data_IF_617334097767
#
_entry.id   IF_617334097767
#
_cell.length_a   1.000
_cell.length_b   1.000
_cell.length_c   1.000
_cell.angle_alpha   90.00
_cell.angle_beta   90.00
_cell.angle_gamma   90.00
#
_symmetry.space_group_name_H-M   'P 1'
#
loop_
_entity.id
_entity.type
_entity.pdbx_description
1 polymer ?
#
# COMPACT_ATOMS: atom_id res chain seq x y z
N UNK A 1 21.00 -36.73 -5.03
CA UNK A 1 21.69 -38.02 -5.77
C UNK A 1 21.52 -39.26 -4.24
N UNK A 2 21.46 -39.32 -3.19
CA UNK A 2 21.41 -40.39 -2.74
C UNK A 2 20.67 -41.29 -2.93
N UNK A 3 19.81 -41.93 -3.43
CA UNK A 3 18.80 -42.79 -3.91
C UNK A 3 18.47 -43.35 -5.30
N UNK A 4 19.60 -42.54 -6.20
CA UNK A 4 20.34 -43.43 -7.41
C UNK A 4 19.28 -43.04 -8.63
N UNK A 5 18.06 -42.62 -8.02
CA UNK A 5 16.45 -41.95 -9.23
C UNK A 5 16.95 -41.15 -10.24
N UNK A 6 18.47 -40.57 -9.83
CA UNK A 6 18.94 -39.14 -11.70
C UNK A 6 20.05 -39.62 -11.33
N UNK A 7 20.70 -39.08 -12.92
CA UNK A 7 22.01 -39.27 -12.97
C UNK A 7 22.85 -37.75 -12.88
N UNK A 8 23.96 -37.46 -13.16
CA UNK A 8 24.43 -36.01 -13.28
C UNK A 8 23.89 -35.81 -14.77
N UNK A 9 23.97 -36.30 -15.63
CA UNK A 9 23.99 -36.07 -17.23
C UNK A 9 22.13 -35.51 -17.07
N UNK A 10 21.57 -36.42 -16.58
CA UNK A 10 20.10 -35.78 -16.92
C UNK A 10 20.09 -34.99 -15.66
N UNK A 11 20.14 -34.32 -14.96
CA UNK A 11 20.12 -33.13 -14.26
C UNK A 11 20.68 -32.09 -15.28
N UNK A 12 21.42 -32.11 -16.58
CA UNK A 12 22.55 -30.88 -17.39
C UNK A 12 21.25 -31.21 -18.43
N UNK A 13 20.22 -31.91 -19.07
CA UNK A 13 19.36 -31.76 -19.31
C UNK A 13 18.16 -30.42 -19.28
N UNK A 14 17.61 -29.91 -20.64
CA UNK A 14 16.27 -28.43 -20.24
C UNK A 14 15.43 -29.17 -19.19
N UNK A 15 15.01 -30.29 -19.24
CA UNK A 15 14.25 -30.62 -18.49
C UNK A 15 14.23 -30.29 -16.83
N UNK A 16 15.58 -29.50 -16.25
CA UNK A 16 15.82 -29.15 -15.13
C UNK A 16 16.49 -28.01 -14.73
N UNK A 17 16.09 -27.07 -14.29
CA UNK A 17 16.19 -25.92 -13.71
C UNK A 17 17.15 -25.99 -12.38
N UNK A 18 18.60 -26.00 -12.70
CA UNK A 18 19.28 -25.20 -11.04
C UNK A 18 19.02 -24.17 -10.37
N UNK A 19 18.30 -24.67 -9.36
CA UNK A 19 17.78 -23.26 -8.45
C UNK A 19 19.45 -22.97 -7.68
N UNK A 20 20.00 -24.07 -6.82
CA UNK A 20 21.29 -23.71 -5.74
C UNK A 20 22.42 -25.21 -6.15
N UNK A 21 23.27 -24.69 -6.13
CA UNK A 21 24.64 -25.86 -5.39
C UNK A 21 23.76 -27.64 -5.37
N UNK A 22 23.73 -28.25 -6.19
CA UNK A 22 22.98 -29.65 -5.68
C UNK A 22 21.73 -29.28 -5.91
N UNK A 23 20.64 -28.66 -6.09
CA UNK A 23 19.35 -28.56 -6.13
C UNK A 23 18.63 -28.11 -7.48
N UNK A 24 17.92 -28.78 -7.95
CA UNK A 24 17.23 -28.96 -9.10
C UNK A 24 15.43 -28.88 -9.15
N UNK A 25 15.18 -28.20 -10.02
CA UNK A 25 13.42 -27.94 -9.94
C UNK A 25 13.30 -28.49 -11.67
N UNK A 26 12.29 -28.77 -11.05
CA UNK A 26 11.44 -29.12 -12.70
C UNK A 26 11.39 -28.14 -13.57
N UNK A 27 11.86 -27.52 -14.76
CA UNK A 27 12.32 -26.54 -15.52
C UNK A 27 10.82 -26.15 -15.81
N UNK A 28 10.02 -26.53 -16.37
CA UNK A 28 8.33 -26.26 -16.31
C UNK A 28 7.91 -25.58 -15.58
N UNK A 29 8.49 -25.82 -13.80
CA UNK A 29 7.28 -25.32 -13.20
C UNK A 29 7.77 -23.69 -13.22
N UNK A 30 6.73 -22.73 -12.54
CA UNK A 30 7.09 -21.24 -12.76
C UNK A 30 8.44 -20.75 -11.72
N UNK A 31 9.26 -19.91 -11.44
CA UNK A 31 10.48 -19.34 -10.82
C UNK A 31 9.24 -18.43 -9.90
N UNK A 32 8.95 -18.49 -9.27
CA UNK A 32 8.40 -18.07 -7.84
C UNK A 32 9.17 -18.04 -6.54
N UNK A 33 8.97 -17.41 -5.22
CA UNK A 33 9.15 -17.22 -4.25
C UNK A 33 9.24 -18.20 -3.56
N UNK A 34 8.02 -18.97 -3.90
CA UNK A 34 7.84 -20.22 -3.02
C UNK A 34 8.57 -21.45 -3.33
N UNK A 35 9.17 -21.43 -4.61
CA UNK A 35 10.17 -22.58 -5.03
C UNK A 35 11.61 -22.19 -4.97
N UNK A 36 12.23 -21.13 -4.89
CA UNK A 36 13.26 -20.43 -4.13
C UNK A 36 13.10 -20.90 -2.82
N UNK A 37 12.21 -20.43 -1.65
CA UNK A 37 12.33 -20.92 -0.42
C UNK A 37 12.16 -21.96 -0.04
N UNK A 38 11.76 -23.58 -1.32
CA UNK A 38 11.72 -24.86 -1.11
C UNK A 38 13.32 -25.14 -1.34
N UNK A 39 13.91 -24.51 -1.85
CA UNK A 39 15.38 -24.93 -3.02
C UNK A 39 15.90 -24.26 -1.97
N UNK A 40 15.70 -23.38 -1.06
CA UNK A 40 17.02 -23.17 -0.12
C UNK A 40 16.81 -23.37 1.73
N UNK A 41 15.44 -24.27 1.85
CA UNK A 41 15.15 -24.63 3.14
C UNK A 41 15.65 -26.28 2.95
N UNK A 42 16.29 -26.76 1.84
CA UNK A 42 16.99 -28.21 1.64
C UNK A 42 18.73 -28.33 2.05
N UNK A 43 18.85 -26.49 2.08
CA UNK A 43 20.23 -26.60 2.10
C UNK A 43 20.63 -26.01 3.19
N UNK A 44 19.95 -25.00 4.12
CA UNK A 44 19.64 -24.28 5.16
C UNK A 44 20.11 -25.20 6.07
N UNK A 45 21.15 -24.72 7.45
CA UNK A 45 21.52 -25.49 8.62
C UNK A 45 20.05 -26.21 9.52
N UNK A 46 19.81 -27.07 10.04
CA UNK A 46 18.62 -27.65 10.28
C UNK A 46 18.02 -27.03 11.44
N UNK A 47 18.94 -26.25 11.90
CA UNK A 47 18.51 -25.37 13.49
C UNK A 47 17.62 -24.48 12.79
N UNK A 48 17.80 -23.68 11.55
CA UNK A 48 17.37 -22.59 10.98
C UNK A 48 15.82 -22.92 10.59
N UNK A 49 15.18 -21.68 10.33
CA UNK A 49 13.72 -21.33 9.61
C UNK A 49 13.82 -20.60 9.09
N UNK A 50 12.87 -20.94 7.29
CA UNK A 50 12.52 -19.61 6.75
C UNK A 50 11.80 -18.42 7.35
N UNK A 51 11.84 -16.99 7.34
CA UNK A 51 11.26 -15.83 8.13
C UNK A 51 10.58 -14.40 7.42
N UNK A 52 10.68 -13.72 7.98
CA UNK A 52 10.52 -12.59 7.16
C UNK A 52 9.04 -12.48 6.03
N UNK A 53 9.71 -12.00 5.05
CA UNK A 53 8.87 -11.70 3.95
C UNK A 53 8.52 -13.85 3.04
N UNK A 54 9.67 -14.35 3.28
CA UNK A 54 9.43 -15.77 3.08
C UNK A 54 8.31 -16.30 3.98
N UNK A 55 8.46 -16.83 5.06
CA UNK A 55 7.48 -16.43 6.18
C UNK A 55 6.07 -16.46 5.82
N UNK A 56 6.11 -15.16 5.32
CA UNK A 56 5.03 -14.81 4.86
C UNK A 56 4.22 -15.07 3.82
N UNK A 57 5.00 -14.93 2.68
CA UNK A 57 4.48 -15.73 1.72
C UNK A 57 4.21 -17.06 1.70
N UNK A 58 4.89 -18.01 2.51
CA UNK A 58 4.27 -19.37 2.92
C UNK A 58 3.06 -19.68 3.64
N UNK A 59 2.86 -18.89 4.60
CA UNK A 59 1.62 -18.49 5.01
C UNK A 59 0.24 -18.01 4.31
N UNK A 60 0.25 -17.71 2.95
CA UNK A 60 -0.81 -17.39 2.11
C UNK A 60 -0.61 -15.65 1.42
N UNK A 61 0.74 -15.05 2.32
CA UNK A 61 0.60 -13.83 1.34
C UNK A 61 1.76 -13.68 0.37
N UNK A 62 1.47 -14.40 -0.31
CA UNK A 62 2.24 -14.58 -1.92
C UNK A 62 2.77 -13.24 -2.23
N UNK A 63 2.09 -12.53 -2.58
CA UNK A 63 1.98 -11.31 -2.88
C UNK A 63 2.98 -10.40 -2.63
N UNK A 64 3.68 -10.12 -1.06
CA UNK A 64 4.83 -9.40 -0.56
C UNK A 64 6.02 -10.18 -0.56
N UNK A 65 6.11 -11.12 -1.57
CA UNK A 65 7.72 -11.91 -1.90
C UNK A 65 7.74 -12.58 -3.11
N UNK A 66 8.46 -11.55 -4.07
CA UNK A 66 8.67 -12.16 -5.78
C UNK A 66 9.94 -12.58 -5.75
N UNK A 67 10.00 -13.03 -7.24
CA UNK A 67 11.05 -13.85 -7.72
C UNK A 67 12.31 -13.45 -7.18
N UNK A 68 12.17 -12.21 -7.19
CA UNK A 68 13.68 -11.34 -7.15
C UNK A 68 13.97 -11.17 -5.38
N UNK A 69 13.20 -11.06 -4.93
CA UNK A 69 13.23 -10.65 -3.58
C UNK A 69 13.99 -12.00 -3.04
N UNK A 70 14.95 -11.68 -1.88
CA UNK A 70 15.90 -12.49 -1.14
C UNK A 70 15.41 -13.33 -0.25
N UNK A 71 15.74 -14.88 -0.44
CA UNK A 71 15.07 -15.83 0.48
C UNK A 71 15.60 -15.31 2.31
N UNK A 72 14.49 -15.04 2.92
CA UNK A 72 15.21 -14.87 4.42
C UNK A 72 15.00 -15.89 5.25
N UNK A 73 16.20 -16.33 5.76
CA UNK A 73 16.08 -17.59 6.89
C UNK A 73 16.56 -16.76 7.85
N UNK A 74 16.06 -17.12 9.17
CA UNK A 74 16.32 -17.15 10.60
C UNK A 74 17.38 -17.88 11.38
N UNK A 75 18.44 -18.05 11.65
CA UNK A 75 19.22 -18.64 12.20
C UNK A 75 19.39 -18.48 13.46
N UNK A 76 19.46 -19.64 14.56
CA UNK A 76 19.19 -19.03 16.03
C UNK A 76 21.03 -18.74 16.33
N UNK A 77 21.36 -17.98 17.46
CA UNK A 77 22.70 -17.79 17.70
C UNK A 77 23.56 -18.67 17.89
N UNK A 78 24.60 -18.92 17.62
CA UNK A 78 26.05 -19.57 17.68
C UNK A 78 25.89 -20.65 16.79
N UNK A 79 24.59 -20.62 15.24
CA UNK A 79 25.08 -21.06 13.85
C UNK A 79 25.52 -20.20 13.27
N UNK A 80 26.62 -20.82 12.12
CA UNK A 80 27.55 -20.10 11.47
C UNK A 80 26.56 -21.00 10.11
N UNK A 81 26.28 -19.82 9.43
CA UNK A 81 26.02 -20.48 8.16
C UNK A 81 26.28 -19.28 6.88
N UNK A 82 26.73 -19.23 5.64
CA UNK A 82 27.26 -18.70 4.51
C UNK A 82 26.26 -18.73 3.57
N UNK A 83 25.25 -18.32 3.19
CA UNK A 83 24.26 -18.63 2.26
C UNK A 83 25.41 -18.29 0.65
N UNK A 84 24.46 -19.25 -0.34
CA UNK A 84 24.83 -17.99 -1.64
C UNK A 84 24.23 -17.18 -2.14
N UNK A 85 24.32 -16.74 -3.39
CA UNK A 85 23.37 -15.66 -3.35
C UNK A 85 21.61 -15.50 -3.48
N UNK A 86 21.39 -14.60 -2.94
CA UNK A 86 19.43 -14.68 -3.04
C UNK A 86 19.18 -14.92 -1.44
N UNK A 87 20.06 -14.58 -0.62
CA UNK A 87 19.66 -15.16 0.62
C UNK A 87 19.75 -14.18 1.53
N UNK A 88 18.66 -13.63 2.92
CA UNK A 88 19.45 -13.17 3.50
C UNK A 88 18.89 -13.35 5.03
N UNK A 89 20.19 -13.30 6.04
CA UNK A 89 20.51 -14.40 7.14
C UNK A 89 20.01 -13.35 8.20
N UNK A 90 19.07 -13.88 8.96
CA UNK A 90 18.88 -13.30 10.53
C UNK A 90 19.58 -14.04 11.77
N UNK A 91 19.86 -13.19 12.91
CA UNK A 91 20.25 -14.07 13.54
C UNK A 91 19.24 -13.80 14.58
N UNK A 92 18.40 -14.78 14.94
CA UNK A 92 17.30 -14.34 16.32
C UNK A 92 17.34 -16.35 16.84
N UNK A 93 16.69 -16.25 18.19
CA UNK A 93 15.99 -17.34 18.79
C UNK A 93 14.86 -17.67 18.21
N UNK A 94 14.46 -19.11 18.21
CA UNK A 94 13.87 -19.68 16.80
C UNK A 94 12.54 -20.76 18.27
N UNK A 95 12.71 -20.63 19.12
CA UNK A 95 12.37 -21.03 20.71
C UNK A 95 10.85 -21.50 20.63
N UNK A 96 10.39 -22.93 19.44
CA UNK A 96 9.33 -23.50 19.70
C UNK A 96 8.21 -23.17 18.50
N UNK A 97 8.31 -21.17 18.01
CA UNK A 97 8.07 -20.57 17.17
C UNK A 97 7.90 -21.19 15.65
N UNK A 98 8.18 -22.27 15.32
CA UNK A 98 8.78 -23.27 14.08
C UNK A 98 6.80 -23.77 13.43
N UNK A 99 6.89 -23.62 12.03
CA UNK A 99 6.00 -24.80 11.85
C UNK A 99 6.99 -25.22 10.63
N UNK A 100 6.56 -26.70 10.41
CA UNK A 100 7.14 -27.87 9.52
C UNK A 100 6.30 -28.18 8.92
N UNK A 101 6.57 -28.63 7.56
CA UNK A 101 6.20 -29.33 6.32
C UNK A 101 7.01 -30.47 5.61
N UNK A 102 6.66 -31.52 6.04
CA UNK A 102 7.81 -32.29 6.12
C UNK A 102 8.87 -32.51 6.70
N UNK A 103 10.03 -32.91 6.55
CA UNK A 103 11.46 -33.17 7.25
C UNK A 103 12.31 -31.92 6.49
N UNK A 104 11.83 -30.80 5.70
CA UNK A 104 12.97 -30.05 4.58
C UNK A 104 12.19 -28.93 5.08
N UNK A 105 10.67 -28.22 5.20
CA UNK A 105 10.46 -26.94 5.22
C UNK A 105 10.12 -26.38 6.48
N UNK A 106 10.46 -25.29 6.56
CA UNK A 106 10.53 -24.89 7.80
C UNK A 106 10.31 -23.39 8.31
N UNK A 107 9.33 -22.70 8.67
CA UNK A 107 8.98 -21.19 8.98
C UNK A 107 8.35 -21.33 10.28
N UNK A 108 9.33 -19.95 10.04
CA UNK A 108 8.28 -19.11 11.60
C UNK A 108 6.70 -18.78 11.71
N UNK A 109 6.38 -19.22 12.89
CA UNK A 109 4.84 -18.96 13.06
C UNK A 109 4.16 -17.65 12.73
N UNK A 110 2.65 -17.67 12.47
CA UNK A 110 2.31 -16.38 12.22
C UNK A 110 2.54 -15.32 12.66
N UNK A 111 2.30 -15.40 14.23
CA UNK A 111 2.24 -14.36 14.88
C UNK A 111 3.46 -13.54 14.75
N UNK A 112 4.81 -14.61 15.28
CA UNK A 112 6.21 -14.67 15.31
C UNK A 112 6.72 -13.98 13.81
N UNK A 113 6.16 -14.12 12.76
CA UNK A 113 6.65 -13.62 11.22
C UNK A 113 6.00 -12.28 11.59
N UNK A 114 4.93 -11.96 12.01
CA UNK A 114 4.54 -10.66 11.68
C UNK A 114 5.10 -9.71 12.61
N UNK A 115 5.08 -10.00 14.12
CA UNK A 115 6.16 -9.41 15.26
C UNK A 115 7.59 -9.09 14.13
N UNK A 116 8.19 -10.29 13.57
CA UNK A 116 9.64 -10.27 13.14
C UNK A 116 9.63 -9.09 12.18
N UNK A 117 8.78 -9.28 11.25
CA UNK A 117 8.47 -7.90 10.05
C UNK A 117 8.46 -6.86 10.43
N UNK A 118 6.97 -6.04 11.62
CA UNK A 118 7.24 -5.03 12.45
C UNK A 118 8.03 -4.56 13.09
N UNK A 119 9.34 -4.93 13.59
CA UNK A 119 9.96 -5.08 14.36
C UNK A 119 11.51 -3.77 13.43
N UNK A 120 11.52 -4.25 11.74
CA UNK A 120 12.60 -3.80 11.21
C UNK A 120 12.75 -2.05 10.79
N UNK A 121 11.53 -2.28 9.99
CA UNK A 121 11.19 -0.94 8.52
C UNK A 121 11.12 0.15 9.47
N UNK A 122 10.58 1.39 8.73
CA UNK A 122 10.02 2.46 9.24
C UNK A 122 8.78 2.41 9.71
N UNK A 123 8.28 3.35 10.57
CA UNK A 123 6.89 3.00 11.42
C UNK A 123 5.91 2.48 10.22
N UNK A 124 5.84 3.56 9.05
CA UNK A 124 4.58 3.59 8.09
C UNK A 124 4.66 1.94 7.33
N UNK A 125 5.61 1.71 7.21
CA UNK A 125 6.35 0.32 6.29
C UNK A 125 5.94 -0.93 7.13
N UNK A 126 6.17 -0.89 8.36
CA UNK A 126 5.44 -2.03 9.41
C UNK A 126 4.36 -1.59 9.46
N UNK A 127 3.54 -0.93 9.20
CA UNK A 127 2.00 -0.96 9.29
C UNK A 127 1.50 -1.42 7.79
N UNK A 128 2.12 -0.76 7.09
CA UNK A 128 1.87 -1.16 6.19
C UNK A 128 2.00 -2.80 5.78
N UNK A 129 2.74 -3.07 6.04
CA UNK A 129 3.57 -4.99 5.74
C UNK A 129 2.30 -5.35 6.81
N UNK A 130 2.13 -5.16 7.82
CA UNK A 130 0.82 -5.64 9.13
C UNK A 130 -0.73 -5.55 8.84
N UNK A 131 -0.92 -4.56 8.29
CA UNK A 131 -2.14 -4.24 6.99
C UNK A 131 -2.37 -5.71 6.17
N UNK A 132 -1.33 -5.54 5.68
CA UNK A 132 -1.35 -6.73 4.30
C UNK A 132 -1.36 -8.01 4.77
N UNK A 133 -0.52 -8.35 5.67
CA UNK A 133 -1.22 -9.57 6.16
C UNK A 133 -2.49 -10.19 7.10
N UNK A 134 -2.96 -9.18 7.81
CA UNK A 134 -4.34 -9.10 8.21
C UNK A 134 -5.04 -9.32 7.45
N UNK A 135 -5.33 -8.10 6.28
CA UNK A 135 -5.95 -8.63 5.01
C UNK A 135 -5.70 -9.93 4.07
N UNK A 136 -4.81 -10.14 4.30
CA UNK A 136 -4.49 -11.95 3.42
C UNK A 136 -4.55 -12.76 4.64
N UNK A 137 -5.31 -12.59 5.75
CA UNK A 137 -6.09 -13.17 6.71
C UNK A 137 -4.83 -14.37 7.28
N UNK A 138 -3.47 -13.90 7.18
CA UNK A 138 -2.29 -14.48 8.12
C UNK A 138 -2.06 -14.36 9.44
N UNK A 139 -2.83 -13.21 9.92
CA UNK A 139 -2.40 -13.06 11.19
C UNK A 139 -3.89 -12.27 11.77
N UNK A 140 -4.36 -12.32 12.53
CA UNK A 140 -5.51 -11.30 13.23
C UNK A 140 -4.67 -10.29 14.08
N UNK A 141 -5.43 -9.22 13.64
CA UNK A 141 -4.73 -7.67 14.24
C UNK A 141 -4.60 -7.92 15.91
N UNK A 142 -5.59 -8.33 16.64
CA UNK A 142 -5.05 -8.59 18.43
C UNK A 142 -4.66 -9.24 18.51
N UNK A 143 -3.90 -10.38 17.98
CA UNK A 143 -2.69 -11.56 18.58
C UNK A 143 -2.10 -10.78 18.51
N UNK A 144 -1.39 -10.03 17.21
CA UNK A 144 -0.12 -8.74 17.16
C UNK A 144 0.24 -8.34 18.19
N UNK A 145 -1.38 -7.76 18.19
CA UNK A 145 -0.91 -6.83 19.61
C UNK A 145 -0.52 -6.80 20.94
N UNK A 146 -1.30 -7.99 21.22
CA UNK A 146 -0.70 -8.77 22.50
C UNK A 146 0.74 -9.29 22.54
N UNK A 147 1.03 -9.74 21.15
CA UNK A 147 2.46 -10.59 21.35
C UNK A 147 3.61 -9.28 21.17
N UNK A 148 3.42 -8.00 20.84
CA UNK A 148 3.99 -6.98 20.82
C UNK A 148 4.31 -6.24 22.16
N UNK A 149 2.86 -6.56 22.93
CA UNK A 149 3.16 -5.91 24.25
C UNK A 149 3.91 -6.67 25.05
N UNK A 150 3.71 -7.67 25.31
CA UNK A 150 4.81 -8.73 25.81
C UNK A 150 6.00 -8.90 25.46
N UNK A 151 6.29 -8.45 24.26
CA UNK A 151 7.72 -8.17 23.85
C UNK A 151 8.67 -7.10 25.25
N UNK A 152 9.82 -7.82 25.49
CA UNK A 152 10.87 -7.18 26.53
C UNK A 152 11.31 -5.90 25.49
N UNK A 153 11.77 -4.83 26.51
CA UNK A 153 12.13 -3.82 26.14
C UNK A 153 13.58 -4.23 25.39
N UNK A 154 13.62 -3.97 24.42
CA UNK A 154 14.78 -4.51 23.06
C UNK A 154 14.46 -3.39 21.79
N UNK A 155 15.74 -3.59 21.44
CA UNK A 155 15.56 -2.61 20.04
C UNK A 155 14.76 -3.16 18.97
N UNK A 156 13.86 -1.94 18.47
CA UNK A 156 12.46 -2.41 17.86
C UNK A 156 10.98 -3.16 18.39
N UNK A 157 11.26 -2.89 19.81
CA UNK A 157 9.83 -3.03 20.39
C UNK A 157 8.83 -2.06 20.48
N UNK A 158 9.32 -1.03 21.22
CA UNK A 158 8.22 0.57 21.01
C UNK A 158 8.15 0.74 19.47
N UNK A 159 8.65 0.70 18.96
CA UNK A 159 8.39 1.07 17.04
C UNK A 159 6.98 -0.41 16.94
N UNK A 160 7.36 -1.63 17.24
CA UNK A 160 6.48 -2.58 16.77
C UNK A 160 4.92 -2.75 17.65
N UNK A 161 5.18 -1.77 18.75
CA UNK A 161 3.71 -1.51 19.15
C UNK A 161 3.17 0.03 18.45
N UNK A 162 3.86 0.69 18.06
CA UNK A 162 3.48 1.93 17.40
C UNK A 162 2.72 1.69 16.30
N UNK A 163 3.75 0.14 15.27
CA UNK A 163 3.05 -0.03 14.11
C UNK A 163 1.94 -0.96 14.59
N UNK A 164 1.49 -1.79 15.52
CA UNK A 164 0.90 -2.45 15.89
C UNK A 164 -0.92 -1.31 16.51
N UNK A 165 -0.46 -0.26 16.76
CA UNK A 165 -1.20 0.64 17.60
C UNK A 165 -2.43 1.26 15.89
N UNK A 166 -1.26 1.77 15.59
CA UNK A 166 -1.65 2.40 13.66
C UNK A 166 -2.13 1.15 13.02
N UNK A 167 -2.06 0.35 12.49
CA UNK A 167 -2.62 -0.82 11.69
C UNK A 167 -4.16 -0.67 12.52
N UNK A 168 -4.68 -1.27 11.24
CA UNK A 168 -6.31 -1.16 11.46
C UNK A 168 -7.13 -3.20 10.34
N UNK A 169 -5.87 -3.18 9.46
CA UNK A 169 -6.04 -4.21 8.30
C UNK A 169 -7.29 -3.86 7.75
N UNK A 170 -8.32 -2.59 7.65
CA UNK A 170 -9.06 -2.95 6.69
C UNK A 170 -8.41 -2.09 5.19
N UNK A 171 -7.36 -1.41 5.11
CA UNK A 171 -6.72 -0.79 3.70
C UNK A 171 -6.52 -2.62 2.62
N UNK A 172 -7.15 -2.12 1.76
CA UNK A 172 -6.79 -3.21 0.49
C UNK A 172 -5.77 -3.01 -0.34
N UNK A 173 -4.58 -2.04 -0.31
CA UNK A 173 -3.17 -1.49 -0.50
C UNK A 173 -2.19 -0.97 -0.08
N UNK A 174 -1.12 -0.90 -0.52
CA UNK A 174 -0.26 -0.29 0.49
C UNK A 174 -0.53 1.22 0.44
N UNK A 175 -0.72 2.13 -0.76
CA UNK A 175 -0.96 3.50 -0.49
C UNK A 175 -1.81 3.82 -0.26
N UNK A 176 -3.32 3.11 0.00
CA UNK A 176 -4.69 3.15 1.13
C UNK A 176 -4.32 3.36 2.69
N UNK A 177 -3.29 2.54 2.82
CA UNK A 177 -2.70 2.47 4.15
C UNK A 177 -1.93 3.71 4.53
N UNK A 178 -1.14 4.12 3.51
CA UNK A 178 0.34 5.33 4.00
C UNK A 178 -1.21 6.51 3.60
N UNK A 179 -2.26 6.39 2.69
CA UNK A 179 -3.08 7.64 2.72
C UNK A 179 -3.76 7.66 4.31
N UNK A 180 -3.95 6.93 4.99
CA UNK A 180 -4.23 6.30 6.30
C UNK A 180 -3.85 7.06 7.45
N UNK A 181 -2.37 6.39 7.30
CA UNK A 181 -1.35 7.47 8.06
C UNK A 181 -1.07 8.93 7.89
N UNK A 182 -1.36 9.33 6.25
CA UNK A 182 -1.24 10.80 6.19
C UNK A 182 -2.56 11.39 7.06
N UNK A 183 -3.53 11.23 6.79
CA UNK A 183 -5.25 11.61 7.23
C UNK A 183 -4.64 11.95 8.91
N UNK A 184 -4.08 10.63 9.46
CA UNK A 184 -4.01 10.52 11.24
C UNK A 184 -3.02 11.48 11.35
N UNK A 185 -2.32 12.06 10.38
CA UNK A 185 -1.23 12.49 11.13
C UNK A 185 -1.59 14.46 10.92
N UNK A 186 -2.97 13.97 10.08
CA UNK A 186 -3.20 15.64 9.95
C UNK A 186 -3.84 16.22 11.07
N UNK A 187 -4.34 15.57 11.96
CA UNK A 187 -5.16 16.11 13.24
C UNK A 187 -6.84 16.30 12.61
N UNK A 188 -6.97 16.00 11.31
CA UNK A 188 -8.13 16.03 11.35
C UNK A 188 -8.76 14.74 11.83
N UNK A 189 -10.41 15.22 12.15
CA UNK A 189 -10.85 13.34 12.85
C UNK A 189 -11.16 12.82 11.68
N UNK A 190 -10.66 11.23 12.04
CA UNK A 190 -10.08 10.14 11.49
C UNK A 190 -11.75 9.77 10.22
N UNK A 191 -11.23 9.47 9.14
CA UNK A 191 -12.22 9.17 8.14
C UNK A 191 -12.56 7.70 8.20
N UNK A 192 -13.88 7.56 8.25
CA UNK A 192 -14.09 5.54 8.21
C UNK A 192 -13.61 5.21 7.36
N UNK A 193 -12.96 4.14 7.05
CA UNK A 193 -12.24 3.08 6.04
C UNK A 193 -13.55 2.30 5.25
N UNK A 194 -13.03 2.80 4.29
CA UNK A 194 -14.13 1.35 3.15
C UNK A 194 -15.84 1.72 3.17
N UNK A 195 -15.85 3.17 2.99
CA UNK A 195 -17.06 3.50 3.14
C UNK A 195 -18.48 3.27 2.48
N UNK A 196 -19.29 2.44 1.97
CA UNK A 196 -20.30 2.12 1.69
C UNK A 196 -21.21 4.19 1.42
N UNK A 197 -21.34 4.73 0.04
CA UNK A 197 -22.42 5.63 0.14
C UNK A 197 -23.50 4.79 -0.60
N UNK A 198 -24.61 5.49 0.00
CA UNK A 198 -25.77 5.06 -0.44
C UNK A 198 -26.70 6.23 -0.73
N UNK A 199 -27.78 6.36 -1.86
CA UNK A 199 -28.86 7.39 -2.45
C UNK A 199 -29.88 6.83 -2.09
N UNK A 200 -31.35 7.18 -1.12
CA UNK A 200 -32.22 6.64 -1.09
C UNK A 200 -32.37 4.87 -1.19
N UNK A 201 -31.30 4.88 -0.12
CA UNK A 201 -31.38 3.12 0.13
C UNK A 201 -30.45 2.53 -0.83
N UNK A 202 -30.26 2.70 -1.93
CA UNK A 202 -29.46 1.88 -3.14
C UNK A 202 -27.63 2.14 -3.34
N UNK A 203 -27.22 1.48 -3.31
CA UNK A 203 -25.65 1.60 -3.24
C UNK A 203 -25.26 2.17 -4.25
N UNK A 204 -24.48 3.54 -4.37
CA UNK A 204 -23.65 4.16 -5.27
C UNK A 204 -22.54 3.18 -5.64
N UNK A 205 -21.90 3.58 -4.60
CA UNK A 205 -19.93 3.46 -4.50
C UNK A 205 -19.42 2.90 -3.08
N UNK A 206 -18.56 2.24 -3.03
CA UNK A 206 -17.91 2.25 -1.85
C UNK A 206 -16.34 3.23 -2.30
N UNK A 207 -16.29 3.83 -1.16
CA UNK A 207 -14.73 4.64 -1.48
C UNK A 207 -13.85 4.34 -0.40
N UNK A 208 -12.40 4.43 -0.55
CA UNK A 208 -11.67 4.08 0.63
C UNK A 208 -11.40 5.00 1.85
N UNK A 209 -11.67 6.17 1.51
CA UNK A 209 -11.95 7.02 2.96
C UNK A 209 -13.08 8.14 3.28
N UNK A 210 -14.01 8.31 4.22
CA UNK A 210 -15.13 8.91 3.89
C UNK A 210 -15.27 9.66 5.12
N UNK A 211 -15.72 11.16 5.22
CA UNK A 211 -16.34 11.93 6.08
C UNK A 211 -17.82 11.91 5.93
N UNK A 212 -18.65 11.20 6.68
CA UNK A 212 -19.85 11.34 6.40
C UNK A 212 -20.58 12.16 6.06
N UNK A 213 -20.14 12.87 7.72
CA UNK A 213 -21.10 14.34 7.86
C UNK A 213 -20.89 15.49 7.07
N UNK A 214 -19.63 15.60 6.02
CA UNK A 214 -19.64 16.47 5.56
C UNK A 214 -19.45 15.68 3.74
N UNK A 215 -19.88 14.90 3.91
CA UNK A 215 -20.14 14.49 2.14
C UNK A 215 -18.92 14.32 1.65
N UNK A 216 -18.00 13.57 2.28
CA UNK A 216 -16.62 13.72 1.52
C UNK A 216 -15.82 12.95 1.67
N UNK A 217 -15.52 11.89 0.23
CA UNK A 217 -14.58 10.73 0.04
C UNK A 217 -13.27 10.90 -0.40
N UNK A 218 -12.27 10.90 0.24
CA UNK A 218 -10.59 11.07 -0.36
C UNK A 218 -10.52 9.03 -0.48
N UNK A 219 -9.97 9.03 -2.06
CA UNK A 219 -9.34 8.08 -2.63
C UNK A 219 -8.13 8.10 -3.22
N UNK A 220 -7.58 6.94 -3.09
CA UNK A 220 -6.11 6.54 -3.68
C UNK A 220 -6.05 6.51 -5.34
N UNK A 221 -5.87 7.03 -5.77
CA UNK A 221 -5.68 7.34 -7.09
C UNK A 221 -4.33 6.49 -7.88
N UNK A 222 -4.29 5.34 -7.89
CA UNK A 222 -3.82 4.44 -8.45
C UNK A 222 -3.81 4.65 -10.05
N UNK A 223 -2.30 4.10 -10.44
CA UNK A 223 -1.97 4.25 -11.71
C UNK A 223 -2.60 3.92 -12.42
N UNK A 224 -3.62 4.22 -13.96
CA UNK A 224 -4.14 4.16 -14.96
C UNK A 224 -4.32 3.18 -15.50
N UNK A 225 -4.74 1.98 -15.34
CA UNK A 225 -4.34 0.99 -16.25
C UNK A 225 -4.87 0.34 -17.68
N UNK A 226 -5.58 1.42 -17.91
CA UNK A 226 -6.15 1.51 -19.24
C UNK A 226 -7.36 0.07 -20.00
N UNK A 227 -7.96 -0.13 -18.67
CA UNK A 227 -8.84 -1.37 -19.39
C UNK A 227 -9.97 -0.75 -20.34
N UNK A 228 -10.16 -1.17 -21.58
CA UNK A 228 -11.38 -1.18 -22.06
C UNK A 228 -12.39 -1.19 -21.12
N UNK A 229 -13.69 0.08 -21.08
CA UNK A 229 -14.52 0.64 -20.63
C UNK A 229 -14.18 0.70 -18.93
N UNK A 230 -13.31 0.70 -18.23
CA UNK A 230 -12.70 1.26 -17.34
C UNK A 230 -13.34 2.62 -17.00
N UNK A 231 -13.01 3.97 -18.14
CA UNK A 231 -12.92 4.95 -17.78
C UNK A 231 -14.65 5.08 -18.04
N UNK A 232 -15.51 4.30 -18.68
CA UNK A 232 -17.12 4.44 -18.45
C UNK A 232 -17.43 4.38 -17.35
N UNK A 233 -16.74 3.22 -16.68
CA UNK A 233 -17.42 2.74 -15.02
C UNK A 233 -17.04 3.56 -14.20
N UNK A 234 -15.95 4.17 -14.13
CA UNK A 234 -15.03 5.09 -13.12
C UNK A 234 -16.07 6.67 -13.08
N UNK A 235 -16.53 6.97 -14.45
CA UNK A 235 -17.00 8.04 -14.57
C UNK A 235 -18.61 8.05 -14.27
N UNK A 236 -19.47 7.02 -14.16
CA UNK A 236 -20.62 6.17 -13.85
C UNK A 236 -20.55 6.66 -11.97
N UNK A 237 -19.11 5.80 -11.67
CA UNK A 237 -19.17 5.94 -10.29
C UNK A 237 -19.11 7.48 -10.03
N UNK A 238 -18.21 8.43 -10.44
CA UNK A 238 -18.20 9.77 -10.18
C UNK A 238 -19.58 10.13 -10.21
N UNK A 239 -19.85 10.57 -11.12
CA UNK A 239 -20.94 11.24 -11.31
C UNK A 239 -22.73 10.37 -10.52
N UNK A 240 -22.38 9.16 -9.83
CA UNK A 240 -23.33 8.82 -8.70
C UNK A 240 -22.99 9.53 -7.33
N UNK A 241 -22.03 9.35 -7.20
CA UNK A 241 -21.19 9.85 -5.75
C UNK A 241 -21.42 11.86 -6.00
N UNK A 242 -21.57 12.34 -6.70
CA UNK A 242 -21.65 13.51 -7.22
C UNK A 242 -22.79 13.97 -7.09
N UNK A 243 -24.49 13.07 -7.55
CA UNK A 243 -25.34 13.14 -7.75
C UNK A 243 -25.85 13.27 -5.96
N UNK A 244 -25.22 12.43 -5.44
CA UNK A 244 -24.99 11.83 -3.88
C UNK A 244 -25.01 12.84 -3.05
N UNK A 245 -24.62 14.05 -3.54
CA UNK A 245 -24.08 15.28 -2.82
C UNK A 245 -22.47 14.94 -2.33
N UNK A 246 -21.99 14.14 -3.10
CA UNK A 246 -20.37 13.62 -2.22
C UNK A 246 -19.55 14.62 -3.32
N UNK A 247 -18.55 14.74 -2.13
CA UNK A 247 -17.11 15.66 -2.84
C UNK A 247 -16.39 14.37 -3.12
N UNK A 248 -15.55 14.03 -4.36
CA UNK A 248 -14.48 13.22 -3.95
C UNK A 248 -13.14 13.71 -4.47
N UNK A 249 -12.00 13.89 -3.66
CA UNK A 249 -10.60 14.25 -3.65
C UNK A 249 -9.79 12.69 -4.08
N UNK A 250 -9.15 12.90 -5.03
CA UNK A 250 -8.28 11.89 -5.61
C UNK A 250 -6.60 12.25 -4.90
N UNK A 251 -5.82 11.63 -4.36
CA UNK A 251 -4.71 11.09 -3.59
C UNK A 251 -3.92 10.53 -4.62
N UNK A 252 -2.92 11.23 -5.69
CA UNK A 252 -2.28 10.12 -6.31
C UNK A 252 -0.66 9.86 -5.71
N UNK A 253 -0.27 9.02 -5.91
CA UNK A 253 0.99 8.54 -5.56
C UNK A 253 2.33 9.53 -5.48
N UNK A 254 1.88 10.73 -6.47
CA UNK A 254 2.70 11.70 -6.25
C UNK A 254 2.85 12.78 -5.32
N UNK A 255 1.31 12.76 -4.75
CA UNK A 255 0.83 13.61 -3.93
C UNK A 255 1.36 12.54 -2.56
N UNK A 256 1.25 11.65 -2.15
CA UNK A 256 1.59 10.88 -0.86
C UNK A 256 3.22 10.61 -1.08
N UNK A 257 4.14 10.95 -2.22
CA UNK A 257 5.64 11.24 -2.45
C UNK A 257 5.68 12.63 -1.65
N UNK A 258 5.08 13.46 -2.18
CA UNK A 258 5.10 14.75 -2.18
C UNK A 258 4.43 15.67 -0.91
N UNK A 259 3.74 15.13 0.42
CA UNK A 259 2.85 15.32 1.14
C UNK A 259 2.76 17.00 1.39
N UNK A 260 3.91 17.78 0.84
CA UNK A 260 4.27 19.20 0.56
C UNK A 260 4.30 20.26 -0.50
N UNK A 261 3.81 19.05 -1.38
CA UNK A 261 3.85 19.32 -2.91
C UNK A 261 2.24 20.16 -3.19
N UNK A 262 2.31 21.35 -3.94
CA UNK A 262 1.25 21.64 -4.43
C UNK A 262 0.52 21.15 -5.45
N UNK A 263 0.11 19.98 -5.27
CA UNK A 263 -1.05 19.18 -5.59
C UNK A 263 -2.24 20.14 -6.18
N UNK A 264 -2.51 20.50 -7.23
CA UNK A 264 -3.82 20.97 -7.33
C UNK A 264 -4.63 19.66 -7.52
N UNK A 265 -5.83 19.77 -6.60
CA UNK A 265 -6.60 18.43 -7.04
C UNK A 265 -7.38 18.52 -8.34
N UNK A 266 -6.96 17.15 -9.10
CA UNK A 266 -7.96 17.35 -10.29
C UNK A 266 -8.69 16.94 -10.21
N UNK A 267 -9.97 18.05 -10.55
CA UNK A 267 -11.62 18.11 -10.73
C UNK A 267 -11.70 17.11 -12.10
N UNK A 268 -12.39 15.91 -12.29
CA UNK A 268 -12.79 15.62 -13.35
C UNK A 268 -13.72 16.26 -14.16
N UNK A 269 -13.16 16.75 -15.25
CA UNK A 269 -13.80 18.00 -16.03
C UNK A 269 -13.15 18.51 -16.75
N UNK A 270 -13.64 18.54 -18.33
CA UNK A 270 -13.00 18.67 -19.86
C UNK A 270 -11.37 18.86 -19.75
N UNK A 271 -10.66 17.90 -20.46
CA UNK A 271 -10.23 18.21 -21.73
C UNK A 271 -10.64 18.51 -22.76
N UNK A 272 -10.67 19.75 -23.49
CA UNK A 272 -11.01 19.85 -24.97
C UNK A 272 -9.92 19.15 -25.58
N UNK A 273 -9.94 18.13 -26.28
CA UNK A 273 -9.70 17.77 -27.55
C UNK A 273 -9.71 18.60 -28.57
N UNK A 274 -8.00 19.23 -28.55
CA UNK A 274 -7.77 20.02 -29.98
C UNK A 274 -7.92 19.29 -31.17
N UNK A 275 -8.13 19.32 -32.26
CA UNK A 275 -7.93 18.22 -33.67
C UNK A 275 -6.39 19.23 -33.81
N UNK A 276 -5.78 18.26 -33.69
CA UNK A 276 -4.66 18.91 -34.61
C UNK A 276 -4.54 18.99 -35.83
N UNK A 277 -4.41 19.68 -36.60
CA UNK A 277 -4.33 20.23 -38.43
C UNK A 277 -2.98 19.71 -38.66
N UNK A 278 -2.39 19.24 -40.03
CA UNK A 278 -1.30 18.28 -40.44
C UNK A 278 -0.26 19.45 -40.86
N UNK A 279 0.56 19.00 -40.65
CA UNK A 279 1.33 20.69 -41.09
C UNK A 279 1.86 21.25 -42.07
N UNK A 280 1.57 21.89 -42.82
CA UNK A 280 2.58 23.30 -43.52
C UNK A 280 2.05 24.22 -43.33
N UNK A 281 3.65 25.11 -43.38
CA UNK A 281 3.84 26.36 -43.61
C UNK A 281 2.83 27.90 -42.89
N UNK A 282 3.68 28.52 -42.30
CA UNK A 282 3.83 29.93 -42.64
C UNK A 282 2.89 31.00 -41.84
N UNK A 283 3.64 31.55 -40.67
CA UNK A 283 3.92 33.54 -40.95
C UNK A 283 3.56 34.28 -39.55
N UNK A 284 4.64 34.53 -39.00
CA UNK A 284 4.47 34.88 -37.81
C UNK A 284 4.06 37.21 -38.61
N UNK A 285 2.71 37.76 -37.96
CA UNK A 285 2.44 39.02 -37.34
C UNK A 285 2.39 39.47 -36.38
N UNK A 286 2.25 41.03 -35.86
CA UNK A 286 2.93 41.52 -34.73
C UNK A 286 1.97 41.24 -33.94
N UNK A 287 2.34 41.27 -32.35
CA UNK A 287 1.20 41.43 -31.27
C UNK A 287 0.67 42.71 -30.74
N UNK A 288 -0.66 42.74 -30.77
CA UNK A 288 -1.35 44.11 -30.24
C UNK A 288 -1.69 43.70 -28.61
N UNK A 289 -1.55 45.16 -28.01
CA UNK A 289 -1.85 44.96 -26.32
C UNK A 289 -2.97 45.31 -25.88
N UNK A 290 -3.72 44.65 -24.88
CA UNK A 290 -4.47 44.73 -24.40
C UNK A 290 -4.90 45.15 -23.01
N UNK A 291 -5.45 46.22 -22.37
CA UNK A 291 -5.13 47.18 -21.70
C UNK A 291 -5.91 46.74 -20.37
N UNK A 292 -5.33 47.19 -18.91
CA UNK A 292 -6.06 47.10 -17.77
C UNK A 292 -7.35 48.68 -17.53
N UNK A 293 -8.18 48.71 -16.63
CA UNK A 293 -8.04 48.06 -15.00
C UNK A 293 -9.37 47.45 -14.58
N UNK A 294 -8.99 47.27 -12.77
CA UNK A 294 -9.84 46.60 -11.81
C UNK A 294 -11.28 47.85 -11.58
N UNK A 295 -11.88 47.07 -10.90
CA UNK A 295 -11.91 47.53 -9.21
C UNK A 295 -12.56 46.12 -8.80
N UNK A 296 -11.93 45.44 -7.40
CA UNK A 296 -11.62 45.81 -6.04
C UNK A 296 -13.25 46.01 -5.47
N UNK A 297 -13.81 44.47 -5.26
CA UNK A 297 -14.78 44.79 -3.28
C UNK A 297 -13.91 43.42 -2.92
N UNK A 298 -13.32 43.56 -1.90
CA UNK A 298 -13.15 42.71 -0.80
C UNK A 298 -13.55 43.60 0.66
N UNK A 299 -14.81 42.84 0.83
CA UNK A 299 -15.50 42.96 2.07
C UNK A 299 -14.96 42.14 3.25
N UNK A 300 -14.41 43.38 4.81
CA UNK A 300 -14.15 42.94 6.04
C UNK A 300 -14.09 41.76 6.80
N UNK A 301 -14.33 40.74 6.45
CA UNK A 301 -14.79 39.41 6.79
C UNK A 301 -14.24 38.21 7.01
N UNK A 302 -12.48 38.93 6.36
CA UNK A 302 -11.15 37.72 6.10
C UNK A 302 -10.72 37.88 6.88
N UNK A 303 -10.53 37.64 8.20
CA UNK A 303 -9.02 37.85 9.71
C UNK A 303 -9.22 37.15 10.49
N UNK A 304 -9.25 35.75 9.99
CA UNK A 304 -8.59 34.77 11.49
C UNK A 304 -8.76 33.47 10.94
N UNK A 305 -7.55 33.22 9.78
CA UNK A 305 -7.01 31.42 10.37
C UNK A 305 -5.88 31.37 9.50
N UNK A 306 -4.97 32.51 10.32
CA UNK A 306 -3.18 32.49 9.70
C UNK A 306 -2.87 31.72 10.96
N UNK A 307 -1.87 30.54 10.96
CA UNK A 307 -1.16 30.34 11.74
C UNK A 307 -1.46 28.54 11.77
N UNK A 308 -0.93 27.58 10.78
CA UNK A 308 -0.29 26.31 11.34
C UNK A 308 -0.22 25.85 9.84
N UNK A 309 1.67 26.01 9.51
CA UNK A 309 1.82 25.39 8.35
C UNK A 309 2.96 24.00 8.53
N UNK A 310 1.50 23.04 7.69
CA UNK A 310 2.39 21.64 7.25
C UNK A 310 1.39 21.05 6.59
N UNK A 311 1.96 20.85 5.13
CA UNK A 311 0.90 20.07 4.47
C UNK A 311 0.25 20.68 3.38
N UNK A 312 -0.11 20.92 2.08
CA UNK A 312 -0.90 21.58 1.49
C UNK A 312 -2.17 20.40 1.14
N UNK A 313 -1.85 18.95 1.06
CA UNK A 313 -3.23 18.60 0.94
C UNK A 313 -4.31 18.60 2.00
N UNK A 314 -3.62 19.10 3.05
CA UNK A 314 -4.36 19.73 4.47
C UNK A 314 -5.15 20.43 4.42
N UNK A 315 -4.79 21.77 3.52
CA UNK A 315 -5.83 23.14 2.98
C UNK A 315 -6.78 22.42 1.76
N UNK A 316 -6.53 21.70 0.93
CA UNK A 316 -7.26 20.93 -0.17
C UNK A 316 -8.46 20.11 0.59
N UNK A 317 -8.42 19.08 1.71
CA UNK A 317 -9.04 18.79 1.94
C UNK A 317 -9.97 19.55 3.49
N UNK A 318 -9.56 20.28 3.77
CA UNK A 318 -9.84 21.42 4.95
C UNK A 318 -10.73 22.59 3.83
N UNK A 319 -10.46 22.80 3.12
CA UNK A 319 -11.03 24.00 2.43
C UNK A 319 -12.51 23.20 1.88
N UNK A 320 -12.00 21.91 1.01
CA UNK A 320 -13.02 21.04 1.27
C UNK A 320 -13.95 20.98 2.22
N UNK A 321 -13.45 20.76 3.52
CA UNK A 321 -14.40 20.30 4.70
C UNK A 321 -15.35 21.51 5.27
N UNK A 322 -14.57 22.92 4.83
CA UNK A 322 -14.92 23.87 5.02
C UNK A 322 -16.40 25.10 4.05
N UNK A 323 -16.02 24.41 2.67
CA UNK A 323 -17.19 24.69 1.94
C UNK A 323 -18.72 24.59 1.84
N UNK A 324 -19.08 24.55 3.10
CA UNK A 324 -20.59 24.32 3.61
C UNK A 324 -21.58 25.88 3.38
N UNK A 325 -22.70 26.01 2.22
CA UNK A 325 -23.61 27.09 2.10
C UNK A 325 -24.56 26.44 2.91
N UNK A 326 -24.69 26.43 4.43
CA UNK A 326 -25.91 27.11 4.70
C UNK A 326 -26.90 27.79 3.90
N UNK A 327 -27.77 28.03 3.33
CA UNK A 327 -28.00 29.18 2.98
C UNK A 327 -29.94 28.95 2.26
N UNK A 328 -30.58 28.33 3.22
CA UNK A 328 -32.09 27.94 2.80
C UNK A 328 -32.29 29.33 2.06
N UNK A 329 -33.11 29.18 0.37
CA UNK A 329 -34.42 30.14 0.10
C UNK A 329 -36.05 29.26 0.82
N UNK A 330 -36.28 30.38 1.51
CA UNK A 330 -37.91 30.36 1.37
C UNK A 330 -38.17 31.68 1.31
N UNK A 331 -39.01 32.21 0.36
CA UNK A 331 -39.64 33.03 0.07
C UNK A 331 -40.59 32.93 0.63
N UNK A 332 -41.58 33.72 1.43
CA UNK A 332 -42.96 33.66 1.76
C UNK A 332 -44.24 34.25 0.36
N UNK A 333 -44.91 33.51 1.06
CA UNK A 333 -46.07 33.42 0.64
C UNK A 333 -47.27 32.84 1.91
#
# INVERSE_FOLDING_TARGET
MGAGLLTRDQLRSSAWRRLRQDVYADAASPVDHRLLARGVSLVMPRPAALGGLTAAALWGAAALARAEDPVEVVVPPGVRWTPGPGVVVRSAPLDGDVVRDGPWLRWTGRVRTAVDLVRRDGTDEAVVLLDRLVWARVVGLAAVRSAVDALPRRRGSAHARRAAALADGLAESPPETRLRLLLHRSGLPLPVAQYEVRSVGEFVARVDFARPGHRLAVEYDGAWHGAPGQLGRDRRRLNGLTAAGWRVVFVTAADLARPGGRGRPRHPGARAVRPQAPKSLVHQGPREPSATPTPSFVSEQFTMLARCPALPIHAAITAAASLCPWAMFSARA
#
